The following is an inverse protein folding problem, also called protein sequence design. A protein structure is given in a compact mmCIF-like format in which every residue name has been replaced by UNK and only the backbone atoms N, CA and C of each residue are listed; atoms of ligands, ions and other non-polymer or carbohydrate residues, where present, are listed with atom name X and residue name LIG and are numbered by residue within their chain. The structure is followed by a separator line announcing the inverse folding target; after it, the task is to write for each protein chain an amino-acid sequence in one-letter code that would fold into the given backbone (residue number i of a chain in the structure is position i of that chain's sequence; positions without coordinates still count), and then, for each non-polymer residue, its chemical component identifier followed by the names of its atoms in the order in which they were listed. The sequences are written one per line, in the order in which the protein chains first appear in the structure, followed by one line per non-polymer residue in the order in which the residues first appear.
data_IF_824701987839
#
_entry.id   IF_824701987839
#
_cell.length_a   1.000
_cell.length_b   1.000
_cell.length_c   1.000
_cell.angle_alpha   90.00
_cell.angle_beta   90.00
_cell.angle_gamma   90.00
#
_symmetry.space_group_name_H-M   'P 1'
#
loop_
_entity.id
_entity.type
_entity.pdbx_description
1 polymer ?
#
# COMPACT_ATOMS: atom_id res chain seq x y z
N UNK A 1 30.17 -37.12 -55.53
CA UNK A 1 31.79 -36.81 -55.30
C UNK A 1 32.60 -37.90 -54.35
N UNK A 2 33.15 -38.96 -54.87
CA UNK A 2 33.70 -40.39 -53.87
C UNK A 2 33.20 -41.08 -53.68
N UNK A 3 32.93 -42.21 -54.58
CA UNK A 3 33.88 -43.41 -55.10
C UNK A 3 33.60 -44.66 -54.32
N UNK A 4 32.99 -45.95 -54.72
CA UNK A 4 34.22 -46.97 -55.30
C UNK A 4 34.54 -47.39 -54.23
N UNK A 5 33.93 -48.91 -53.74
CA UNK A 5 34.94 -50.26 -53.91
C UNK A 5 34.61 -51.36 -53.73
N UNK A 6 34.74 -51.72 -55.29
CA UNK A 6 34.56 -53.53 -55.59
C UNK A 6 35.06 -53.78 -54.58
N UNK A 7 34.57 -55.17 -54.43
CA UNK A 7 35.49 -56.37 -53.66
C UNK A 7 35.32 -57.69 -54.23
N UNK A 8 35.70 -58.09 -55.09
CA UNK A 8 35.52 -59.22 -56.04
C UNK A 8 36.21 -60.27 -55.47
N UNK A 9 36.05 -61.49 -55.17
CA UNK A 9 36.83 -62.89 -55.06
C UNK A 9 36.31 -63.74 -55.45
N UNK A 10 35.70 -64.23 -56.53
CA UNK A 10 36.77 -65.24 -57.50
C UNK A 10 36.97 -66.74 -56.90
N UNK A 11 36.34 -67.83 -57.64
CA UNK A 11 36.55 -68.70 -56.82
C UNK A 11 37.40 -69.64 -56.45
N UNK A 12 37.34 -70.20 -55.99
CA UNK A 12 38.74 -71.54 -56.09
C UNK A 12 37.65 -72.90 -55.74
N UNK A 13 37.46 -73.84 -57.22
CA UNK A 13 37.25 -75.52 -56.80
C UNK A 13 38.52 -75.98 -56.38
N UNK A 14 38.69 -76.63 -55.16
CA UNK A 14 39.08 -77.63 -55.20
C UNK A 14 38.43 -79.09 -56.07
N UNK A 15 38.68 -78.98 -57.27
CA UNK A 15 38.11 -80.45 -58.18
C UNK A 15 39.07 -81.84 -57.30
N UNK A 16 38.53 -82.17 -56.17
CA UNK A 16 39.17 -83.34 -55.61
C UNK A 16 38.19 -84.72 -55.62
N UNK A 17 38.19 -85.41 -57.18
CA UNK A 17 37.85 -86.67 -57.73
C UNK A 17 38.60 -87.59 -56.14
N UNK A 18 37.81 -88.13 -55.36
CA UNK A 18 38.66 -89.13 -54.41
C UNK A 18 37.40 -90.12 -54.25
N UNK A 19 37.49 -90.98 -55.22
CA UNK A 19 37.08 -92.53 -54.49
C UNK A 19 35.46 -92.53 -53.82
N UNK A 20 34.34 -93.11 -55.12
CA UNK A 20 33.53 -93.80 -54.45
C UNK A 20 33.63 -95.29 -53.32
N UNK A 21 34.12 -94.99 -51.62
CA UNK A 21 34.12 -95.82 -51.13
C UNK A 21 32.62 -95.30 -50.23
N UNK A 22 31.58 -96.49 -50.38
CA UNK A 22 30.87 -96.11 -48.90
C UNK A 22 31.40 -97.03 -47.80
N UNK A 23 32.04 -96.35 -47.10
CA UNK A 23 31.78 -96.23 -45.89
C UNK A 23 30.74 -96.24 -44.96
N UNK A 24 29.63 -96.73 -44.76
CA UNK A 24 28.65 -96.65 -43.82
C UNK A 24 28.81 -95.57 -42.43
N UNK A 25 28.68 -94.34 -43.49
CA UNK A 25 28.59 -93.16 -42.15
C UNK A 25 27.33 -93.88 -41.22
N UNK A 26 27.97 -94.37 -40.11
CA UNK A 26 26.70 -95.04 -39.22
C UNK A 26 26.00 -93.74 -39.25
N UNK A 27 24.53 -93.51 -39.36
CA UNK A 27 23.38 -93.18 -39.28
C UNK A 27 23.27 -92.38 -37.84
N UNK A 28 24.08 -92.82 -36.71
CA UNK A 28 24.29 -92.34 -35.31
C UNK A 28 25.05 -91.07 -35.28
N UNK A 29 25.96 -90.90 -36.13
CA UNK A 29 26.99 -89.70 -36.23
C UNK A 29 26.30 -87.89 -36.98
N UNK A 30 25.62 -88.97 -38.07
CA UNK A 30 24.73 -87.74 -38.78
C UNK A 30 23.45 -87.85 -38.28
N UNK A 31 23.28 -88.60 -37.42
CA UNK A 31 21.37 -87.82 -36.60
C UNK A 31 22.42 -86.86 -35.54
N UNK A 32 23.76 -87.23 -34.61
CA UNK A 32 24.44 -86.54 -33.56
C UNK A 32 24.82 -84.50 -34.27
N UNK A 33 25.52 -85.32 -35.56
CA UNK A 33 25.66 -83.45 -36.01
C UNK A 33 24.75 -82.84 -36.30
N UNK A 34 23.14 -83.86 -36.76
CA UNK A 34 21.71 -83.03 -37.07
C UNK A 34 21.39 -82.71 -35.95
N UNK A 35 21.30 -83.48 -34.61
CA UNK A 35 20.81 -82.88 -33.30
C UNK A 35 21.68 -81.93 -32.65
N UNK A 36 23.03 -81.60 -33.34
CA UNK A 36 23.85 -80.54 -32.72
C UNK A 36 23.42 -79.22 -33.43
N UNK A 37 22.94 -79.40 -34.77
CA UNK A 37 22.88 -78.59 -35.55
C UNK A 37 21.52 -77.93 -35.46
N UNK A 38 20.53 -78.73 -34.86
CA UNK A 38 19.09 -78.58 -34.48
C UNK A 38 19.44 -77.48 -32.99
N UNK A 39 20.35 -78.05 -32.17
CA UNK A 39 20.18 -77.51 -31.09
C UNK A 39 20.97 -75.58 -31.15
N UNK A 40 21.95 -75.77 -32.19
CA UNK A 40 22.28 -74.60 -32.56
C UNK A 40 21.70 -73.33 -32.89
N UNK A 41 20.88 -74.46 -34.16
CA UNK A 41 19.60 -73.51 -35.11
C UNK A 41 18.74 -72.89 -33.83
N UNK A 42 18.65 -73.98 -32.72
CA UNK A 42 17.56 -73.38 -31.79
C UNK A 42 17.67 -72.31 -30.74
N UNK A 43 19.27 -72.46 -30.89
CA UNK A 43 19.79 -71.11 -29.80
C UNK A 43 20.40 -69.93 -30.40
N UNK A 44 20.26 -70.02 -31.89
CA UNK A 44 20.28 -68.83 -32.82
C UNK A 44 18.72 -68.46 -32.79
N UNK A 45 17.75 -69.20 -33.06
CA UNK A 45 16.86 -68.84 -33.55
C UNK A 45 15.90 -67.68 -32.09
N UNK A 46 16.57 -68.42 -30.86
CA UNK A 46 16.77 -67.79 -29.32
C UNK A 46 17.21 -66.35 -29.26
N UNK A 47 18.06 -66.63 -29.46
CA UNK A 47 19.11 -64.61 -30.07
C UNK A 47 18.58 -64.12 -30.81
N UNK A 48 18.10 -64.51 -32.00
CA UNK A 48 16.90 -63.83 -32.70
C UNK A 48 16.17 -63.13 -32.26
N UNK A 49 15.27 -63.87 -31.62
CA UNK A 49 13.92 -63.55 -31.12
C UNK A 49 13.97 -62.14 -30.05
N UNK A 50 14.97 -62.72 -29.37
CA UNK A 50 15.61 -61.87 -27.93
C UNK A 50 16.31 -60.68 -28.71
N UNK A 51 16.68 -60.48 -29.97
CA UNK A 51 17.17 -58.70 -30.44
C UNK A 51 16.06 -58.50 -30.77
N UNK A 52 14.59 -59.13 -31.72
CA UNK A 52 13.95 -58.52 -32.19
C UNK A 52 13.46 -58.30 -31.35
N UNK A 53 13.00 -58.49 -29.87
CA UNK A 53 12.54 -58.03 -29.45
C UNK A 53 12.89 -56.69 -28.39
N UNK A 54 13.93 -56.79 -28.48
CA UNK A 54 14.54 -55.72 -27.95
C UNK A 54 14.63 -54.63 -28.70
N UNK A 55 15.04 -54.73 -30.09
CA UNK A 55 14.51 -53.65 -31.53
C UNK A 55 13.40 -53.50 -31.32
N UNK A 56 12.16 -54.05 -31.72
CA UNK A 56 10.88 -53.61 -31.23
C UNK A 56 10.68 -52.67 -30.12
N UNK A 57 11.37 -53.29 -28.42
CA UNK A 57 10.84 -51.96 -27.58
C UNK A 57 12.18 -50.72 -27.68
N UNK A 58 13.26 -50.73 -28.40
CA UNK A 58 14.08 -49.92 -28.29
C UNK A 58 13.46 -48.86 -29.70
N UNK A 59 12.36 -48.95 -30.37
CA UNK A 59 11.88 -48.86 -31.54
C UNK A 59 10.75 -47.74 -31.26
N UNK A 60 9.61 -48.85 -30.14
CA UNK A 60 8.82 -47.92 -28.97
C UNK A 60 9.25 -47.12 -28.78
N UNK A 61 10.09 -46.89 -28.05
CA UNK A 61 10.94 -46.24 -26.60
C UNK A 61 11.25 -44.91 -28.08
N UNK A 62 11.83 -44.90 -28.99
CA UNK A 62 12.36 -44.24 -29.89
C UNK A 62 10.92 -43.18 -30.22
N UNK A 63 9.65 -44.04 -30.58
CA UNK A 63 8.94 -43.37 -30.88
C UNK A 63 8.11 -42.97 -30.14
N UNK A 64 8.22 -42.96 -28.66
CA UNK A 64 7.78 -41.97 -27.86
C UNK A 64 8.36 -40.92 -27.43
N UNK A 65 9.77 -41.20 -27.31
CA UNK A 65 10.65 -39.88 -27.48
C UNK A 65 10.49 -39.22 -28.23
N UNK A 66 10.20 -39.47 -29.13
CA UNK A 66 9.84 -38.55 -30.88
C UNK A 66 8.58 -38.11 -30.46
N UNK A 67 7.17 -38.71 -30.17
CA UNK A 67 6.07 -37.58 -29.80
C UNK A 67 6.62 -36.84 -28.60
N UNK A 68 6.92 -37.05 -27.36
CA UNK A 68 7.52 -35.87 -26.97
C UNK A 68 8.16 -34.96 -27.11
N UNK A 69 9.24 -35.17 -28.18
CA UNK A 69 9.52 -33.73 -28.33
C UNK A 69 9.10 -33.14 -29.79
N UNK A 70 8.27 -33.79 -30.50
CA UNK A 70 7.40 -33.02 -30.81
C UNK A 70 5.98 -32.15 -30.34
N UNK A 71 5.93 -32.91 -29.32
CA UNK A 71 4.61 -32.14 -28.48
C UNK A 71 5.51 -30.73 -27.71
N UNK A 72 6.99 -31.08 -27.43
CA UNK A 72 7.88 -30.19 -26.80
C UNK A 72 7.77 -28.95 -27.66
N UNK A 73 8.09 -29.33 -29.06
CA UNK A 73 8.33 -28.09 -30.26
C UNK A 73 7.10 -27.34 -30.66
N UNK A 74 5.93 -27.52 -30.25
CA UNK A 74 4.74 -27.25 -30.23
C UNK A 74 4.42 -26.95 -29.32
N UNK A 75 4.90 -26.88 -27.97
CA UNK A 75 4.77 -25.98 -26.71
C UNK A 75 5.11 -24.89 -27.83
N UNK A 76 6.66 -24.66 -27.09
CA UNK A 76 7.86 -23.78 -27.40
C UNK A 76 7.17 -23.32 -28.39
N UNK A 77 6.65 -23.54 -29.84
CA UNK A 77 6.02 -22.90 -31.18
C UNK A 77 5.09 -21.57 -30.67
N UNK A 78 3.66 -22.26 -29.73
CA UNK A 78 2.96 -22.11 -29.23
C UNK A 78 3.23 -20.43 -27.81
N UNK A 79 4.33 -21.20 -27.57
CA UNK A 79 4.65 -19.95 -25.89
C UNK A 79 5.40 -18.84 -26.87
N UNK A 80 6.24 -19.46 -27.71
CA UNK A 80 6.87 -17.61 -28.38
C UNK A 80 5.80 -17.25 -29.48
N UNK A 81 5.31 -17.61 -29.79
CA UNK A 81 3.42 -16.82 -30.51
C UNK A 81 3.02 -15.56 -29.74
N UNK A 82 2.50 -16.53 -28.53
CA UNK A 82 1.91 -15.78 -27.60
C UNK A 82 2.72 -15.05 -26.57
N UNK A 83 4.57 -15.02 -26.66
CA UNK A 83 5.49 -14.18 -26.01
C UNK A 83 5.29 -12.58 -26.92
N UNK A 84 5.33 -13.01 -28.41
CA UNK A 84 5.69 -12.25 -29.27
C UNK A 84 4.28 -11.26 -29.31
N UNK A 85 3.06 -11.76 -29.27
CA UNK A 85 1.90 -11.22 -29.15
C UNK A 85 2.05 -10.47 -28.10
N UNK A 86 2.21 -10.81 -26.86
CA UNK A 86 2.29 -9.76 -25.84
C UNK A 86 3.39 -8.79 -25.55
N UNK A 87 4.52 -9.18 -26.99
CA UNK A 87 5.56 -7.99 -26.55
C UNK A 87 4.73 -7.17 -27.61
N UNK A 88 4.32 -7.17 -28.70
CA UNK A 88 3.69 -6.60 -29.34
C UNK A 88 2.32 -5.57 -29.37
N UNK A 89 1.98 -6.34 -28.30
CA UNK A 89 0.50 -5.49 -28.44
C UNK A 89 0.53 -5.53 -26.94
N UNK A 90 0.58 -5.70 -25.89
CA UNK A 90 1.08 -5.81 -24.14
C UNK A 90 1.82 -5.00 -23.74
N UNK A 91 2.74 -4.44 -23.96
CA UNK A 91 3.85 -3.93 -23.68
C UNK A 91 3.18 -2.62 -24.12
N UNK A 92 3.38 -2.41 -25.57
CA UNK A 92 2.95 -0.90 -25.76
C UNK A 92 1.59 -0.36 -25.15
N UNK A 93 0.93 -0.85 -24.71
CA UNK A 93 -0.44 -0.56 -24.71
C UNK A 93 -0.47 -0.75 -22.91
N UNK A 94 0.43 -0.80 -22.41
CA UNK A 94 0.81 -0.75 -20.90
C UNK A 94 1.81 0.38 -20.46
N UNK A 95 3.06 0.62 -21.87
CA UNK A 95 3.60 1.69 -21.73
C UNK A 95 2.92 3.23 -22.18
N UNK A 96 1.94 3.50 -23.22
CA UNK A 96 1.04 4.19 -22.94
C UNK A 96 0.37 4.23 -21.85
N UNK A 97 -0.59 3.74 -21.65
CA UNK A 97 -1.43 3.82 -19.96
C UNK A 97 -0.02 4.58 -18.77
N UNK A 98 0.89 3.99 -18.86
CA UNK A 98 2.16 4.46 -18.01
C UNK A 98 2.33 6.28 -18.36
N UNK A 99 2.23 6.55 -19.29
CA UNK A 99 2.48 7.53 -20.05
C UNK A 99 1.52 8.20 -19.55
N UNK A 100 0.49 8.64 -20.07
CA UNK A 100 -1.33 9.05 -19.61
C UNK A 100 -1.29 9.06 -18.45
N UNK A 101 -0.80 7.99 -16.96
CA UNK A 101 -0.90 8.44 -15.61
C UNK A 101 0.09 9.25 -15.34
N UNK A 102 1.90 9.48 -15.95
CA UNK A 102 2.53 10.27 -15.59
C UNK A 102 1.86 11.71 -15.96
N UNK A 103 1.64 11.76 -16.97
CA UNK A 103 0.89 13.27 -17.74
C UNK A 103 -0.18 13.39 -16.56
N UNK A 104 -0.94 12.80 -15.74
CA UNK A 104 -2.12 12.75 -15.34
C UNK A 104 -1.31 13.86 -13.75
N UNK A 105 -0.30 12.83 -13.75
CA UNK A 105 0.21 13.12 -12.55
C UNK A 105 1.05 14.23 -12.63
N UNK A 106 1.34 14.71 -13.37
CA UNK A 106 2.31 16.06 -13.96
C UNK A 106 0.84 17.14 -13.82
N UNK A 107 0.11 17.01 -14.31
CA UNK A 107 -0.99 18.05 -14.39
C UNK A 107 -1.23 17.95 -12.82
N UNK A 108 -1.72 16.90 -11.72
CA UNK A 108 -1.76 17.41 -10.34
C UNK A 108 -1.11 17.90 -9.61
N UNK A 109 0.47 17.91 -9.97
CA UNK A 109 1.29 18.39 -9.27
C UNK A 109 1.55 19.24 -9.62
N UNK A 110 0.99 20.18 -10.73
CA UNK A 110 1.00 21.70 -11.32
C UNK A 110 -0.35 22.26 -10.67
N UNK A 111 -1.18 21.60 -10.22
CA UNK A 111 -2.66 22.00 -9.67
C UNK A 111 -2.67 22.56 -8.33
N UNK A 112 -1.82 21.16 -7.62
CA UNK A 112 -2.01 21.07 -5.89
C UNK A 112 -1.51 22.29 -5.36
N UNK A 113 -0.19 23.35 -5.92
CA UNK A 113 0.18 24.38 -5.29
C UNK A 113 -1.00 24.88 -5.43
N UNK A 114 -1.39 25.68 -6.72
CA UNK A 114 -2.50 26.30 -6.66
C UNK A 114 -3.90 25.99 -5.52
N UNK A 115 -3.81 24.89 -5.81
CA UNK A 115 -5.42 24.60 -4.49
C UNK A 115 -4.82 24.90 -3.39
N UNK A 116 -3.79 25.05 -2.89
CA UNK A 116 -3.05 25.03 -1.56
C UNK A 116 -3.20 26.08 -1.23
N UNK A 117 -2.93 27.37 -2.10
CA UNK A 117 -3.24 28.40 -2.30
C UNK A 117 -4.62 28.98 -1.88
N UNK A 118 -5.37 28.57 -2.89
CA UNK A 118 -6.89 28.74 -2.79
C UNK A 118 -7.23 28.67 -1.48
N UNK A 119 -7.04 27.28 -0.53
CA UNK A 119 -7.44 26.62 0.64
C UNK A 119 -6.99 27.63 1.67
N UNK A 120 -5.90 27.45 1.67
CA UNK A 120 -4.97 29.13 2.49
C UNK A 120 -5.56 30.02 2.69
N UNK A 121 -6.06 30.85 1.48
CA UNK A 121 -6.76 31.88 1.63
C UNK A 121 -8.60 31.92 2.16
N UNK A 122 -8.85 30.66 1.65
CA UNK A 122 -10.59 30.85 2.31
C UNK A 122 -10.00 30.50 3.91
N UNK A 123 -8.98 29.58 4.13
CA UNK A 123 -8.40 29.58 5.96
C UNK A 123 -8.51 30.98 6.03
N UNK A 124 -8.02 31.99 5.47
CA UNK A 124 -7.21 32.89 5.93
C UNK A 124 -8.55 33.95 6.36
N UNK A 125 -9.51 34.48 5.84
CA UNK A 125 -10.84 35.16 5.21
C UNK A 125 -11.65 33.72 6.57
N UNK A 126 -12.00 32.91 6.20
CA UNK A 126 -12.91 32.63 7.40
C UNK A 126 -12.05 32.92 9.10
N UNK A 127 -11.31 32.68 9.34
CA UNK A 127 -10.83 32.79 10.29
C UNK A 127 -10.83 34.38 10.81
N UNK A 128 -10.31 35.05 9.98
CA UNK A 128 -10.79 36.40 9.89
C UNK A 128 -11.93 37.26 10.40
N UNK A 129 -13.28 36.30 9.75
CA UNK A 129 -14.57 36.32 9.79
C UNK A 129 -14.99 35.70 10.91
N UNK A 130 -14.62 34.82 11.49
CA UNK A 130 -14.41 34.46 13.11
C UNK A 130 -14.39 35.42 14.03
N UNK A 131 -13.20 35.54 13.70
CA UNK A 131 -12.45 36.98 14.81
C UNK A 131 -13.33 38.17 14.66
N UNK A 132 -13.67 38.62 13.85
CA UNK A 132 -14.69 39.34 13.64
C UNK A 132 -16.11 39.45 14.47
N UNK A 133 -16.58 38.34 14.04
CA UNK A 133 -17.86 37.71 14.72
C UNK A 133 -17.83 37.38 16.26
N UNK A 134 -16.68 37.25 16.65
CA UNK A 134 -16.21 36.53 18.45
C UNK A 134 -15.66 38.45 18.81
N UNK A 135 -15.41 39.31 17.95
CA UNK A 135 -15.18 40.65 18.72
C UNK A 135 -16.61 41.45 18.86
N UNK A 136 -17.77 41.31 17.39
CA UNK A 136 -18.85 41.65 17.54
C UNK A 136 -20.04 41.14 18.83
N UNK A 137 -20.01 39.87 19.51
CA UNK A 137 -20.07 38.91 20.13
C UNK A 137 -20.29 39.84 21.27
N UNK A 138 -18.72 39.41 21.73
CA UNK A 138 -17.88 40.35 23.00
C UNK A 138 -18.36 41.77 23.10
N UNK A 139 -18.78 42.63 21.75
CA UNK A 139 -19.08 43.98 22.07
C UNK A 139 -20.77 43.76 22.13
N UNK A 140 -21.29 43.48 21.25
CA UNK A 140 -22.67 43.14 21.92
C UNK A 140 -23.52 42.53 23.13
N UNK A 141 -22.67 41.64 23.54
CA UNK A 141 -22.72 40.72 25.13
C UNK A 141 -22.16 42.10 26.09
N UNK A 142 -21.30 42.69 25.95
CA UNK A 142 -21.32 43.85 26.54
C UNK A 142 -21.99 45.12 27.02
N UNK A 143 -23.04 45.11 25.14
CA UNK A 143 -23.81 46.26 25.18
C UNK A 143 -25.21 45.48 25.44
N UNK A 144 -25.07 44.05 25.92
CA UNK A 144 -26.35 43.80 26.33
C UNK A 144 -26.51 43.34 28.15
N UNK A 145 -25.17 43.53 28.57
CA UNK A 145 -24.88 43.40 30.34
C UNK A 145 -26.11 44.75 30.75
N UNK A 146 -26.24 44.86 32.05
CA UNK A 146 -27.07 45.55 32.97
C UNK A 146 -26.41 46.78 32.95
N UNK A 147 -26.96 47.83 32.93
CA UNK A 147 -26.18 49.30 33.30
C UNK A 147 -25.62 49.17 34.80
N UNK A 148 -26.22 48.40 35.90
CA UNK A 148 -25.24 48.17 37.02
C UNK A 148 -24.44 47.23 36.81
N UNK A 149 -24.28 46.38 36.24
CA UNK A 149 -23.13 45.32 36.19
C UNK A 149 -22.24 46.28 35.64
N UNK A 150 -22.42 46.95 34.15
CA UNK A 150 -21.45 47.79 34.02
C UNK A 150 -20.46 48.78 34.76
N UNK A 151 -21.65 49.56 35.11
CA UNK A 151 -21.33 50.34 36.26
C UNK A 151 -20.12 49.79 37.36
N UNK A 152 -20.53 48.54 38.22
CA UNK A 152 -19.51 48.18 39.02
C UNK A 152 -18.54 47.68 38.44
N UNK A 153 -18.40 46.91 37.04
CA UNK A 153 -17.50 46.41 36.46
C UNK A 153 -16.54 47.70 36.12
N UNK A 154 -16.52 48.98 35.67
CA UNK A 154 -16.05 50.18 35.35
C UNK A 154 -15.51 50.63 36.63
N UNK A 155 -15.98 50.49 38.02
CA UNK A 155 -15.15 50.95 38.81
C UNK A 155 -14.19 49.83 39.22
N UNK A 156 -14.59 48.78 39.47
CA UNK A 156 -13.77 47.28 40.12
C UNK A 156 -12.79 46.89 39.32
N UNK A 157 -12.97 46.95 37.71
CA UNK A 157 -12.11 46.27 36.80
C UNK A 157 -11.20 47.34 36.30
N UNK A 158 -9.73 47.32 35.87
CA UNK A 158 -8.83 48.23 35.25
C UNK A 158 -9.19 47.42 33.90
N UNK A 159 -9.17 46.91 32.91
CA UNK A 159 -9.59 46.28 32.07
C UNK A 159 -11.09 46.82 31.32
N UNK A 160 -11.79 47.30 31.34
CA UNK A 160 -13.19 48.00 30.46
C UNK A 160 -12.57 48.85 29.42
N UNK A 161 -13.26 48.58 28.38
CA UNK A 161 -13.44 48.73 26.50
C UNK A 161 -13.66 50.07 26.68
N UNK A 162 -13.60 51.13 27.72
CA UNK A 162 -14.23 52.31 27.85
C UNK A 162 -13.25 53.38 27.85
N UNK A 163 -13.53 54.85 27.20
CA UNK A 163 -12.43 55.63 27.17
C UNK A 163 -11.77 55.48 28.26
N UNK A 164 -10.41 55.97 29.18
CA UNK A 164 -9.91 56.36 30.44
C UNK A 164 -10.54 58.34 31.41
N UNK A 165 -11.22 58.86 30.42
CA UNK A 165 -11.58 59.55 30.39
C UNK A 165 -13.04 59.19 31.38
N UNK A 166 -14.08 58.57 31.09
CA UNK A 166 -15.84 57.53 31.19
C UNK A 166 -14.93 57.29 32.67
N UNK A 167 -13.76 56.25 32.82
CA UNK A 167 -13.43 55.53 34.06
C UNK A 167 -13.28 56.13 35.19
N UNK A 168 -12.34 57.52 34.90
CA UNK A 168 -12.07 58.65 35.64
C UNK A 168 -12.97 59.33 36.42
N UNK A 169 -14.10 59.85 35.56
CA UNK A 169 -15.34 60.60 35.99
C UNK A 169 -16.18 59.43 36.64
N UNK A 170 -16.48 57.89 36.43
CA UNK A 170 -17.31 57.53 37.60
C UNK A 170 -16.38 57.14 38.50
N UNK A 171 -15.37 57.04 38.67
CA UNK A 171 -14.43 56.77 39.90
C UNK A 171 -14.65 57.59 40.58
N UNK A 172 -14.28 59.30 40.04
CA UNK A 172 -14.64 60.24 40.90
C UNK A 172 -16.28 60.57 41.62
N UNK A 173 -16.95 60.23 40.58
CA UNK A 173 -18.61 60.43 40.89
C UNK A 173 -18.81 59.44 42.34
N UNK A 174 -18.20 58.07 42.61
CA UNK A 174 -18.24 57.73 43.26
C UNK A 174 -17.69 57.51 44.72
N UNK A 175 -16.18 58.48 44.47
CA UNK A 175 -15.53 58.50 45.41
C UNK A 175 -16.22 60.13 46.09
N UNK A 176 -16.75 60.93 45.54
CA UNK A 176 -17.61 62.05 46.09
C UNK A 176 -19.04 61.50 46.81
N UNK A 177 -19.65 60.57 46.21
CA UNK A 177 -20.59 60.10 46.54
C UNK A 177 -20.62 59.41 47.86
N UNK A 178 -19.25 58.37 48.35
CA UNK A 178 -18.76 58.17 49.38
C UNK A 178 -18.39 59.06 50.33
N UNK A 179 -17.35 60.02 50.25
CA UNK A 179 -17.09 61.48 50.74
C UNK A 179 -18.50 62.04 51.54
N UNK A 180 -19.47 62.16 50.89
CA UNK A 180 -20.64 62.50 51.13
C UNK A 180 -21.40 61.97 52.10
N UNK A 181 -21.35 60.57 52.15
CA UNK A 181 -22.00 59.11 53.37
C UNK A 181 -21.38 59.42 54.08
N UNK A 182 -19.82 59.10 54.00
CA UNK A 182 -19.03 59.60 55.62
C UNK A 182 -19.24 60.64 56.34
N UNK A 183 -18.97 62.00 55.59
CA UNK A 183 -19.43 63.36 56.39
C UNK A 183 -20.94 63.00 56.53
N UNK A 184 -22.26 63.01 56.41
CA UNK A 184 -23.50 62.88 56.80
C UNK A 184 -23.87 61.52 57.98
N UNK A 185 -22.73 60.83 57.71
CA UNK A 185 -22.53 59.75 58.94
C UNK A 185 -21.99 60.76 60.38
N UNK A 186 -20.74 61.10 59.85
CA UNK A 186 -19.98 61.79 60.88
C UNK A 186 -20.87 62.91 61.95
N UNK A 187 -21.86 63.77 60.92
CA UNK A 187 -22.60 64.96 61.01
C UNK A 187 -23.83 63.98 61.96
N UNK A 188 -24.31 62.63 61.56
CA UNK A 188 -25.35 61.76 62.36
C UNK A 188 -24.82 61.21 63.98
N UNK A 189 -23.70 60.99 63.75
CA UNK A 189 -22.69 60.32 64.71
C UNK A 189 -22.70 61.39 65.98
N UNK A 190 -21.89 62.65 65.49
CA UNK A 190 -21.74 63.79 66.10
C UNK A 190 -23.00 64.39 66.94
N UNK A 191 -23.85 64.44 65.96
CA UNK A 191 -25.50 64.95 67.02
C UNK A 191 -25.80 64.00 67.43
N UNK A 192 -25.37 62.77 67.52
CA UNK A 192 -26.02 61.41 68.27
C UNK A 192 -25.02 61.58 69.41
N UNK A 193 -23.78 62.01 69.59
CA UNK A 193 -22.98 61.79 70.93
C UNK A 193 -23.38 63.32 71.43
N UNK A 194 -23.74 64.50 70.70
CA UNK A 194 -24.23 65.80 71.37
C UNK A 194 -25.19 65.47 72.09
N UNK A 195 -26.45 64.83 71.54
CA UNK A 195 -27.53 64.55 72.48
C UNK A 195 -27.62 63.24 73.53
N UNK A 196 -26.50 62.55 73.56
CA UNK A 196 -26.33 61.35 74.91
C UNK A 196 -25.56 62.68 75.95
N UNK A 197 -24.32 63.33 75.19
CA UNK A 197 -24.08 64.71 75.85
C UNK A 197 -24.77 65.65 76.87
N UNK A 198 -25.90 66.03 76.13
CA UNK A 198 -26.66 66.81 76.85
C UNK A 198 -27.59 65.97 77.78
N UNK A 199 -27.77 65.03 77.60
CA UNK A 199 -28.81 63.76 78.49
C UNK A 199 -28.10 63.57 79.75
N UNK A 200 -26.64 63.48 79.82
CA UNK A 200 -26.05 63.41 80.89
C UNK A 200 -26.15 64.47 81.78
N UNK A 201 -26.10 65.94 81.02
CA UNK A 201 -25.99 67.12 81.52
C UNK A 201 -27.31 66.98 82.54
N UNK A 202 -28.07 67.05 81.91
CA UNK A 202 -29.72 67.47 82.77
C UNK A 202 -29.88 65.66 83.41
N UNK A 203 -29.07 64.75 84.12
CA UNK A 203 -29.41 63.84 84.77
C UNK A 203 -28.02 64.12 86.40
N UNK A 204 -27.15 64.79 85.57
CA UNK A 204 -26.55 65.53 86.95
C UNK A 204 -26.66 66.99 87.55
N UNK A 205 -28.22 67.25 87.06
CA UNK A 205 -28.83 68.67 87.53
C UNK A 205 -29.72 67.60 88.22
N UNK A 206 -30.56 66.70 88.32
CA UNK A 206 -31.30 66.28 89.13
C UNK A 206 -31.34 65.25 90.44
N UNK A 207 -29.95 65.07 90.62
CA UNK A 207 -28.99 64.11 91.66
C UNK A 207 -28.31 65.58 92.14
N UNK A 208 -28.20 66.74 92.48
CA UNK A 208 -28.20 68.08 93.58
C UNK A 208 -29.75 68.88 94.42
#
# INVERSE_FOLDING_TARGET
MSLIKLGQSRGERPSRANSYSPAPMSTSRLELALRRMSQESSQHEYDVKHLESQLVENLSNFRAINGLLQDALGSIQRTTKRADTALNTQIPHISDELDESLDALAELAEALPTIRTQVADIRHVYTSGRQKAQSLVDDLTWLNTEFYERWRTIIFTPNSPVSLRWKALMRLVFAISFLMCTWLAWIALSGAYRAHRQRLVWGDRLMS
#
